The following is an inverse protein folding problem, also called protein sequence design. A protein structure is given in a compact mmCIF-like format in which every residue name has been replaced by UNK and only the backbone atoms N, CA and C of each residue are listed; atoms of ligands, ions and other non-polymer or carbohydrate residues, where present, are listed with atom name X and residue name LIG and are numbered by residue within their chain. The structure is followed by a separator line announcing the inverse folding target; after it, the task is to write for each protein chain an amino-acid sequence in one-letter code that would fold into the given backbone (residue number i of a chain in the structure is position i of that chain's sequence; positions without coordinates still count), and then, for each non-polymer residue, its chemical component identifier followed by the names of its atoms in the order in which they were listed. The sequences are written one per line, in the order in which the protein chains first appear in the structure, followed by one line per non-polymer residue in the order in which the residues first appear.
data_IF_695207015635
#
_entry.id   IF_695207015635
#
_cell.length_a   1.000
_cell.length_b   1.000
_cell.length_c   1.000
_cell.angle_alpha   90.00
_cell.angle_beta   90.00
_cell.angle_gamma   90.00
#
_symmetry.space_group_name_H-M   'P 1'
#
loop_
_entity.id
_entity.type
_entity.pdbx_description
1 polymer ?
#
# COMPACT_ATOMS: atom_id res chain seq x y z
N UNK A 1 10.87 -33.50 -72.24
CA UNK A 1 11.82 -34.08 -72.54
C UNK A 1 12.80 -32.69 -73.43
N UNK A 2 14.25 -32.20 -72.78
CA UNK A 2 14.73 -31.62 -73.25
C UNK A 2 14.38 -29.47 -73.42
N UNK A 3 15.30 -29.65 -72.57
CA UNK A 3 15.80 -27.71 -72.60
C UNK A 3 16.29 -27.34 -73.70
N UNK A 4 15.93 -25.67 -74.53
CA UNK A 4 15.95 -24.63 -73.95
C UNK A 4 15.17 -23.61 -74.83
N UNK A 5 15.63 -22.55 -75.29
CA UNK A 5 16.82 -21.56 -75.02
C UNK A 5 16.80 -19.83 -75.05
N UNK A 6 17.49 -19.19 -74.62
CA UNK A 6 17.54 -17.31 -75.38
C UNK A 6 16.34 -16.70 -75.50
N UNK A 7 16.69 -15.78 -75.58
CA UNK A 7 16.92 -14.47 -74.41
C UNK A 7 16.30 -13.16 -75.03
N UNK A 8 16.86 -11.85 -74.12
CA UNK A 8 17.25 -10.16 -74.21
C UNK A 8 15.45 -9.84 -74.93
N UNK A 9 15.17 -8.73 -74.11
CA UNK A 9 14.13 -7.63 -74.92
C UNK A 9 13.36 -6.75 -73.43
N UNK A 10 13.62 -5.38 -74.15
CA UNK A 10 13.35 -4.22 -73.20
C UNK A 10 11.86 -4.17 -73.23
N UNK A 11 11.10 -3.58 -72.20
CA UNK A 11 11.38 -3.03 -70.67
C UNK A 11 10.69 -1.53 -70.80
N UNK A 12 9.81 -1.37 -69.54
CA UNK A 12 9.68 0.06 -68.67
C UNK A 12 8.69 -0.54 -67.53
N UNK A 13 9.32 0.55 -66.93
CA UNK A 13 8.52 0.32 -65.66
C UNK A 13 7.07 0.86 -65.27
N UNK A 14 5.98 0.34 -64.59
CA UNK A 14 4.90 1.06 -63.76
C UNK A 14 5.13 0.48 -62.05
N UNK A 15 4.82 1.79 -61.65
CA UNK A 15 4.83 1.36 -60.28
C UNK A 15 3.01 1.24 -59.23
N UNK A 16 2.74 0.47 -59.39
CA UNK A 16 1.29 0.41 -58.69
C UNK A 16 1.80 0.26 -56.92
N UNK A 17 1.08 1.07 -56.15
CA UNK A 17 1.57 1.41 -54.64
C UNK A 17 0.24 0.21 -53.95
N UNK A 18 1.24 -0.42 -53.37
CA UNK A 18 0.57 -1.35 -51.81
C UNK A 18 -0.05 0.13 -50.80
N UNK A 19 -1.47 0.24 -50.69
CA UNK A 19 -1.33 1.02 -49.72
C UNK A 19 -1.83 0.44 -48.69
N UNK A 20 -0.81 0.11 -47.72
CA UNK A 20 -1.49 -0.54 -46.42
C UNK A 20 -1.50 0.31 -45.49
N UNK A 21 -2.62 0.23 -45.23
CA UNK A 21 -3.33 1.34 -44.42
C UNK A 21 -3.09 0.77 -43.06
N UNK A 22 -1.89 1.08 -41.75
CA UNK A 22 -1.39 0.65 -40.97
C UNK A 22 -2.41 1.22 -39.75
N UNK A 23 -3.17 0.85 -39.32
CA UNK A 23 -4.22 0.75 -38.45
C UNK A 23 -3.07 1.24 -37.24
N UNK A 24 -2.61 2.20 -36.98
CA UNK A 24 -1.78 2.17 -35.45
C UNK A 24 -2.95 2.42 -34.60
N UNK A 25 -2.42 1.34 -33.57
CA UNK A 25 -3.50 1.20 -32.18
C UNK A 25 -2.98 2.19 -31.33
N UNK A 26 -4.10 3.42 -31.09
CA UNK A 26 -3.51 4.02 -30.32
C UNK A 26 -3.25 3.48 -28.75
N UNK A 27 -2.48 3.35 -28.42
CA UNK A 27 -2.72 2.84 -26.84
C UNK A 27 -2.66 4.07 -26.21
N UNK A 28 -3.41 4.12 -24.98
CA UNK A 28 -3.95 4.91 -24.15
C UNK A 28 -3.02 5.68 -23.81
N UNK A 29 -2.21 7.28 -23.59
CA UNK A 29 -1.05 7.18 -23.13
C UNK A 29 -0.14 7.28 -21.31
N UNK A 30 -1.41 6.78 -21.08
CA UNK A 30 -1.10 6.34 -19.25
C UNK A 30 -0.26 5.18 -19.44
N UNK A 31 -0.04 4.09 -20.48
CA UNK A 31 0.61 3.10 -20.57
C UNK A 31 2.54 2.97 -20.67
N UNK A 32 2.73 4.03 -19.89
CA UNK A 32 4.07 4.14 -19.55
C UNK A 32 4.57 4.89 -17.94
N UNK A 33 3.46 5.11 -17.67
CA UNK A 33 3.59 5.81 -16.07
C UNK A 33 3.96 4.47 -15.07
N UNK A 34 5.09 5.17 -14.21
CA UNK A 34 5.31 4.58 -13.10
C UNK A 34 4.63 3.94 -11.88
N UNK A 35 3.98 2.86 -11.69
CA UNK A 35 3.26 2.74 -10.73
C UNK A 35 3.92 2.28 -9.76
N UNK A 36 5.24 2.20 -9.22
CA UNK A 36 5.63 2.21 -8.02
C UNK A 36 5.48 3.40 -7.36
N UNK A 37 4.85 4.48 -7.62
CA UNK A 37 3.93 5.68 -6.99
C UNK A 37 2.69 5.44 -7.15
N UNK A 38 1.98 5.87 -6.09
CA UNK A 38 0.88 6.27 -5.72
C UNK A 38 0.23 6.92 -4.41
N UNK A 39 -1.10 7.01 -4.62
CA UNK A 39 -1.50 7.74 -3.46
C UNK A 39 -2.71 6.88 -2.36
N UNK A 40 -3.04 7.18 -0.81
CA UNK A 40 -3.51 6.60 -0.36
C UNK A 40 -4.83 7.37 -0.45
N UNK A 41 -5.98 6.65 -0.36
CA UNK A 41 -7.34 7.20 -0.07
C UNK A 41 -7.63 6.38 0.96
N UNK A 42 -7.60 6.48 1.86
CA UNK A 42 -8.67 5.67 3.33
C UNK A 42 -9.91 6.11 3.16
N UNK A 43 -10.88 5.10 3.52
CA UNK A 43 -12.64 5.31 3.95
C UNK A 43 -13.06 6.17 3.01
N UNK A 44 -12.42 5.14 1.61
CA UNK A 44 -14.12 5.71 0.60
C UNK A 44 -15.16 4.53 0.82
N UNK A 45 -15.29 3.64 1.30
CA UNK A 45 -16.47 2.61 1.66
C UNK A 45 -17.87 3.99 2.14
N UNK A 46 -17.13 4.84 3.10
CA UNK A 46 -17.63 5.78 4.17
C UNK A 46 -18.12 7.21 3.43
N UNK A 47 -18.21 7.27 2.10
CA UNK A 47 -18.33 8.67 1.16
C UNK A 47 -19.65 8.26 0.21
N UNK A 48 -20.32 8.95 -0.15
CA UNK A 48 -21.21 8.94 -1.05
C UNK A 48 -21.26 8.66 -2.56
N UNK A 49 -21.20 7.87 -3.72
CA UNK A 49 -20.80 7.28 -4.93
C UNK A 49 -20.21 8.63 -5.55
N UNK A 50 -21.08 9.84 -5.59
CA UNK A 50 -20.61 10.66 -6.43
C UNK A 50 -19.61 11.69 -5.68
N UNK A 51 -18.89 11.31 -4.65
CA UNK A 51 -17.72 12.17 -3.81
C UNK A 51 -17.11 10.96 -4.17
N UNK A 52 -17.08 9.71 -4.07
CA UNK A 52 -15.76 8.87 -4.37
C UNK A 52 -15.21 9.33 -6.04
N UNK A 53 -16.47 9.40 -6.81
CA UNK A 53 -16.29 9.48 -7.97
C UNK A 53 -15.58 10.85 -8.62
N UNK A 54 -15.60 11.71 -7.81
CA UNK A 54 -15.44 13.01 -7.68
C UNK A 54 -13.80 13.22 -7.44
N UNK A 55 -13.59 12.67 -6.25
CA UNK A 55 -12.05 12.53 -5.68
C UNK A 55 -11.44 11.50 -6.62
N UNK A 56 -11.67 10.41 -7.18
CA UNK A 56 -10.90 9.71 -8.24
C UNK A 56 -10.86 10.72 -9.71
N UNK A 57 -11.77 11.18 -10.31
CA UNK A 57 -11.33 12.07 -11.22
C UNK A 57 -10.32 12.72 -10.92
N UNK A 58 -10.85 13.59 -9.66
CA UNK A 58 -9.48 14.74 -9.21
C UNK A 58 -8.38 14.02 -9.06
N UNK A 59 -7.72 12.63 -8.94
CA UNK A 59 -6.91 11.94 -9.10
C UNK A 59 -5.68 11.58 -10.26
N UNK A 60 -6.98 11.25 -11.11
CA UNK A 60 -6.78 11.04 -12.33
C UNK A 60 -6.28 12.14 -13.52
N UNK A 61 -7.03 13.05 -13.14
CA UNK A 61 -6.97 14.66 -13.88
C UNK A 61 -5.66 15.16 -13.16
N UNK A 62 -5.04 14.88 -12.33
CA UNK A 62 -3.63 15.37 -11.69
C UNK A 62 -2.70 14.32 -11.53
N UNK A 63 -2.72 13.29 -12.54
CA UNK A 63 -1.84 12.03 -13.08
C UNK A 63 -1.28 11.11 -12.18
N UNK A 64 -2.09 11.48 -10.70
CA UNK A 64 -2.55 9.47 -10.16
C UNK A 64 -2.35 8.46 -11.17
N UNK A 65 -1.53 7.65 -11.04
CA UNK A 65 -1.96 6.00 -11.73
C UNK A 65 -2.03 4.83 -10.40
N UNK A 66 -1.49 5.14 -9.36
CA UNK A 66 -1.82 4.12 -8.36
C UNK A 66 -2.37 4.37 -7.18
N UNK A 67 -3.55 3.69 -6.62
CA UNK A 67 -4.28 3.84 -5.21
C UNK A 67 -3.94 2.81 -3.96
N UNK A 68 -3.91 3.06 -3.28
CA UNK A 68 -4.07 2.25 -1.83
C UNK A 68 -5.50 2.56 -1.34
N UNK A 69 -6.24 1.40 -1.32
CA UNK A 69 -7.58 1.60 -0.89
C UNK A 69 -7.81 0.16 0.21
N UNK A 70 -8.67 0.57 1.29
CA UNK A 70 -9.01 -0.27 1.94
C UNK A 70 -9.79 -1.30 1.70
N UNK A 71 -9.97 -2.09 1.74
CA UNK A 71 -11.01 -3.59 2.49
C UNK A 71 -11.55 -3.27 3.39
N UNK A 72 -12.64 -2.17 3.72
CA UNK A 72 -13.51 -1.91 4.97
C UNK A 72 -14.51 -2.16 5.20
N UNK A 73 -15.09 -1.99 6.54
CA UNK A 73 -17.12 -1.89 6.45
C UNK A 73 -17.58 -1.05 6.50
N UNK A 74 -18.75 -0.80 5.54
CA UNK A 74 -19.10 -1.93 4.94
C UNK A 74 -18.14 -2.12 3.40
N UNK A 75 -18.28 -3.36 3.50
CA UNK A 75 -17.83 -4.47 2.31
C UNK A 75 -17.98 -4.03 0.93
N UNK A 76 -19.23 -4.15 0.51
CA UNK A 76 -19.47 -3.74 -0.95
C UNK A 76 -19.24 -2.39 -1.07
N UNK A 77 -19.07 -1.30 -0.19
CA UNK A 77 -18.81 -0.26 -0.36
C UNK A 77 -17.69 0.20 -0.64
N UNK A 78 -16.57 -0.63 -0.30
CA UNK A 78 -15.33 -0.67 -0.44
C UNK A 78 -14.88 -1.60 -1.72
N UNK A 79 -15.37 -2.30 -1.96
CA UNK A 79 -15.21 -3.27 -3.19
C UNK A 79 -16.21 -2.27 -4.83
N UNK A 80 -17.56 -1.65 -4.48
CA UNK A 80 -17.49 -0.37 -5.53
C UNK A 80 -16.51 1.31 -5.42
N UNK A 81 -15.70 1.15 -4.82
CA UNK A 81 -14.49 1.82 -4.60
C UNK A 81 -13.19 1.39 -5.35
N UNK A 82 -13.08 0.51 -5.27
CA UNK A 82 -12.18 -1.25 -5.99
C UNK A 82 -12.76 -0.47 -7.49
N UNK A 83 -13.85 -1.27 -7.65
CA UNK A 83 -14.77 -1.12 -9.20
C UNK A 83 -14.52 0.36 -9.73
N UNK A 84 -14.57 1.53 -9.08
CA UNK A 84 -14.37 2.86 -9.44
C UNK A 84 -13.29 3.18 -10.25
N UNK A 85 -11.99 3.12 -9.09
CA UNK A 85 -10.76 3.09 -9.12
C UNK A 85 -10.08 2.62 -10.36
N UNK A 86 -10.29 1.13 -10.81
CA UNK A 86 -10.12 0.34 -12.03
C UNK A 86 -10.85 1.11 -13.22
N UNK A 87 -12.15 1.23 -12.95
CA UNK A 87 -12.75 1.68 -14.67
C UNK A 87 -12.02 3.37 -14.75
N UNK A 88 -11.46 4.63 -13.66
CA UNK A 88 -10.76 5.61 -14.02
C UNK A 88 -9.59 5.50 -14.31
N UNK A 89 -9.36 3.70 -14.49
CA UNK A 89 -7.85 3.47 -14.91
C UNK A 89 -6.55 3.04 -14.01
N UNK A 90 -6.46 3.36 -12.77
CA UNK A 90 -5.80 3.33 -11.31
C UNK A 90 -5.56 2.26 -11.19
N UNK A 91 -4.32 1.37 -10.91
CA UNK A 91 -3.36 0.61 -10.22
C UNK A 91 -4.21 0.46 -8.54
N UNK A 92 -4.31 -0.52 -8.70
CA UNK A 92 -5.06 -1.22 -6.86
C UNK A 92 -3.99 -1.92 -6.46
N UNK A 93 -3.92 -1.21 -5.20
CA UNK A 93 -3.38 -1.65 -3.62
C UNK A 93 -3.88 -2.12 -2.65
N UNK A 94 -4.57 -3.27 -2.36
CA UNK A 94 -5.79 -3.30 -1.53
C UNK A 94 -5.02 -3.76 -0.24
N UNK A 95 -5.86 -2.69 1.26
CA UNK A 95 -5.52 -3.00 2.15
C UNK A 95 -6.54 -3.54 2.58
N UNK A 96 -6.18 -4.95 3.39
CA UNK A 96 -7.90 -5.89 4.05
C UNK A 96 -7.39 -5.42 5.84
N UNK A 97 -8.18 -4.14 5.99
CA UNK A 97 -8.74 -4.21 7.60
C UNK A 97 -9.00 -5.35 8.54
N UNK A 98 -7.99 -5.72 8.90
CA UNK A 98 -7.66 -7.08 10.39
C UNK A 98 -8.85 -6.27 11.25
N UNK A 99 -9.33 -4.91 11.74
CA UNK A 99 -10.68 -4.68 12.82
C UNK A 99 -11.67 -5.47 12.53
N UNK A 100 -12.04 -5.77 10.99
CA UNK A 100 -13.54 -6.58 10.90
C UNK A 100 -13.89 -7.94 11.80
N UNK A 101 -14.49 -8.04 12.66
CA UNK A 101 -15.34 -8.55 13.48
C UNK A 101 -15.80 -9.70 13.16
N UNK A 102 -15.73 -9.93 11.87
CA UNK A 102 -16.21 -11.06 10.75
C UNK A 102 -15.20 -12.33 10.79
N UNK A 103 -13.76 -11.85 10.39
CA UNK A 103 -13.06 -12.41 10.75
C UNK A 103 -12.31 -13.59 11.93
N UNK A 104 -13.74 -13.64 13.30
CA UNK A 104 -13.11 -13.73 14.49
C UNK A 104 -14.10 -14.89 14.94
N UNK A 105 -13.86 -15.29 15.65
CA UNK A 105 -15.46 -16.31 16.19
C UNK A 105 -16.19 -15.86 17.06
N UNK A 106 -17.30 -15.74 16.78
CA UNK A 106 -18.39 -15.12 17.27
C UNK A 106 -18.48 -14.78 19.28
N UNK A 107 -18.91 -13.73 19.41
CA UNK A 107 -18.75 -12.86 20.84
C UNK A 107 -17.16 -12.74 21.01
N UNK A 108 -16.21 -13.08 20.03
CA UNK A 108 -15.24 -12.56 20.46
C UNK A 108 -15.15 -10.97 21.03
N UNK A 109 -13.90 -10.38 21.46
CA UNK A 109 -14.01 -9.34 22.29
C UNK A 109 -12.80 -7.81 21.64
N UNK A 110 -13.08 -7.32 21.07
CA UNK A 110 -11.54 -6.26 20.60
C UNK A 110 -10.47 -5.74 22.15
N UNK A 111 -9.62 -5.82 22.44
CA UNK A 111 -8.94 -5.12 23.37
C UNK A 111 -9.13 -3.93 23.44
N UNK A 112 -9.60 -3.51 24.67
CA UNK A 112 -10.03 -1.73 24.78
C UNK A 112 -9.10 -0.73 24.53
N UNK A 113 -9.34 0.03 23.72
CA UNK A 113 -8.08 1.35 23.41
C UNK A 113 -8.20 2.37 24.36
N UNK A 114 -8.62 2.11 25.88
CA UNK A 114 -8.80 3.29 27.41
C UNK A 114 -8.82 4.20 26.33
N UNK A 115 -10.05 4.46 25.48
CA UNK A 115 -10.00 6.18 25.36
C UNK A 115 -9.35 6.92 24.61
N UNK A 116 -7.89 6.52 24.36
CA UNK A 116 -6.73 6.98 23.81
C UNK A 116 -6.48 6.47 22.06
N UNK A 117 -6.96 5.75 21.81
CA UNK A 117 -7.31 4.90 20.42
C UNK A 117 -8.59 4.64 20.43
N UNK A 118 -8.91 3.82 19.54
CA UNK A 118 -10.03 2.94 19.22
C UNK A 118 -10.11 1.02 19.75
N UNK A 119 -10.96 0.59 19.61
CA UNK A 119 -10.82 -0.99 20.45
C UNK A 119 -10.42 -1.48 19.18
N UNK A 120 -9.58 -2.71 19.34
CA UNK A 120 -8.80 -3.82 18.38
C UNK A 120 -8.83 -4.41 18.85
N UNK A 121 -9.07 -5.64 17.66
CA UNK A 121 -8.76 -7.04 17.90
C UNK A 121 -7.52 -7.93 17.88
N UNK A 122 -6.93 -8.85 18.71
CA UNK A 122 -6.14 -9.56 18.42
C UNK A 122 -5.82 -10.35 18.03
N UNK A 123 -4.85 -10.33 16.78
CA UNK A 123 -4.33 -11.48 15.53
C UNK A 123 -4.47 -12.47 16.19
N UNK A 124 -4.08 -12.66 17.53
CA UNK A 124 -3.84 -14.65 17.60
C UNK A 124 -5.29 -14.87 18.54
N UNK A 125 -6.15 -14.07 18.05
CA UNK A 125 -7.82 -14.23 18.36
C UNK A 125 -8.63 -14.71 16.91
N UNK A 126 -7.75 -14.20 15.97
CA UNK A 126 -8.03 -14.89 14.37
C UNK A 126 -8.56 -15.85 13.83
N UNK A 127 -9.78 -15.96 13.56
CA UNK A 127 -10.01 -17.13 12.81
C UNK A 127 -9.42 -17.57 11.66
N UNK A 128 -8.69 -18.67 10.92
CA UNK A 128 -8.20 -18.96 9.60
C UNK A 128 -9.15 -18.79 8.41
N UNK A 129 -9.82 -19.55 8.99
CA UNK A 129 -11.16 -20.37 8.23
C UNK A 129 -12.12 -18.90 7.86
N UNK A 130 -12.36 -18.41 9.17
CA UNK A 130 -13.17 -17.26 8.72
C UNK A 130 -12.90 -16.15 8.03
N UNK A 131 -11.62 -15.85 8.32
CA UNK A 131 -10.85 -14.66 7.49
C UNK A 131 -10.88 -15.99 5.43
N UNK A 132 -10.49 -16.49 5.88
CA UNK A 132 -10.10 -17.81 4.41
C UNK A 132 -11.72 -17.04 3.39
N UNK A 133 -12.85 -17.46 3.98
CA UNK A 133 -14.50 -17.24 3.23
C UNK A 133 -14.35 -15.83 3.39
N UNK A 134 -14.59 -15.32 4.05
CA UNK A 134 -14.84 -13.49 3.86
C UNK A 134 -13.91 -13.19 2.67
N UNK A 135 -12.75 -13.50 2.88
CA UNK A 135 -11.34 -12.67 2.29
C UNK A 135 -11.77 -13.38 0.66
N UNK A 136 -11.73 -14.81 0.28
CA UNK A 136 -12.47 -15.39 -0.91
C UNK A 136 -13.79 -14.68 -1.71
N UNK A 137 -14.96 -14.19 -0.60
CA UNK A 137 -15.74 -13.65 -1.25
C UNK A 137 -15.50 -12.27 -1.53
N UNK A 138 -14.87 -12.06 -0.54
CA UNK A 138 -14.73 -10.53 -1.36
C UNK A 138 -13.68 -10.10 -2.71
N UNK A 139 -12.66 -11.27 -2.99
CA UNK A 139 -11.50 -11.41 -3.90
C UNK A 139 -12.55 -11.87 -5.05
N UNK A 140 -13.52 -13.02 -4.86
CA UNK A 140 -13.94 -13.62 -6.39
C UNK A 140 -15.26 -12.52 -6.29
N UNK A 141 -15.54 -11.58 -5.77
CA UNK A 141 -16.09 -10.30 -5.76
C UNK A 141 -15.31 -9.47 -6.80
N UNK A 142 -14.81 -8.98 -6.72
CA UNK A 142 -13.74 -7.93 -6.91
C UNK A 142 -13.44 -8.76 -8.64
N UNK A 143 -13.16 -10.08 -8.47
CA UNK A 143 -12.56 -10.85 -10.32
C UNK A 143 -13.99 -10.80 -10.78
N UNK A 144 -14.75 -10.67 -10.11
CA UNK A 144 -16.17 -11.03 -11.00
C UNK A 144 -16.68 -9.62 -11.93
N UNK A 145 -16.33 -8.79 -11.11
CA UNK A 145 -16.13 -7.26 -11.73
C UNK A 145 -15.07 -7.05 -12.78
N UNK A 146 -14.11 -8.03 -12.92
CA UNK A 146 -13.11 -7.83 -13.90
C UNK A 146 -11.54 -7.10 -13.76
N UNK A 147 -11.51 -6.95 -12.35
CA UNK A 147 -10.20 -6.07 -11.57
C UNK A 147 -9.18 -6.50 -11.45
N UNK A 148 -8.56 -6.26 -11.75
CA UNK A 148 -6.85 -6.62 -11.75
C UNK A 148 -6.46 -5.83 -10.70
N UNK A 149 -6.11 -6.63 -9.32
CA UNK A 149 -4.78 -5.60 -8.43
C UNK A 149 -3.71 -6.30 -8.46
N UNK A 150 -2.76 -4.87 -8.69
CA UNK A 150 -1.23 -5.31 -8.41
C UNK A 150 -0.57 -5.87 -6.73
N UNK A 151 -1.33 -5.89 -6.00
CA UNK A 151 -0.98 -6.61 -4.79
C UNK A 151 -2.30 -6.44 -3.49
N UNK A 152 -1.93 -7.04 -2.72
CA UNK A 152 -2.84 -6.98 -1.59
C UNK A 152 -2.20 -7.13 -0.05
N UNK A 153 -2.47 -6.22 0.49
CA UNK A 153 -1.43 -6.12 2.36
C UNK A 153 -2.77 -6.52 3.54
N UNK A 154 -2.75 -7.61 3.98
CA UNK A 154 -3.65 -7.88 5.41
C UNK A 154 -2.98 -7.08 6.46
N UNK A 155 -3.60 -6.16 6.85
CA UNK A 155 -3.37 -5.17 7.97
C UNK A 155 -2.60 -4.22 7.47
N UNK A 156 -2.99 -2.85 8.65
CA UNK A 156 -2.46 -1.65 8.29
C UNK A 156 -1.37 -2.28 9.32
N UNK A 157 -0.84 -1.47 10.62
CA UNK A 157 -0.30 -1.48 11.81
C UNK A 157 -0.01 -2.51 12.55
N UNK A 158 0.14 -3.56 12.36
CA UNK A 158 0.44 -4.60 13.06
C UNK A 158 1.37 -4.40 14.59
N UNK A 159 2.46 -4.22 14.30
CA UNK A 159 3.38 -4.30 15.36
C UNK A 159 3.20 -2.54 15.79
N UNK A 160 1.98 -2.14 15.94
CA UNK A 160 1.73 -1.07 16.85
C UNK A 160 0.66 -1.60 17.57
N UNK A 161 0.34 -0.84 18.63
CA UNK A 161 -0.83 -1.36 19.51
C UNK A 161 -2.31 -0.88 19.12
N UNK A 162 -2.33 0.47 18.18
CA UNK A 162 -3.31 0.88 18.07
C UNK A 162 -4.16 -0.12 16.69
N UNK A 163 -3.32 -1.02 15.86
CA UNK A 163 -3.93 -1.55 14.85
C UNK A 163 -3.82 -3.39 15.24
N UNK A 164 -3.26 -3.66 16.47
CA UNK A 164 -3.11 -4.92 17.16
C UNK A 164 -3.63 -4.88 18.38
N UNK A 165 -4.51 -5.95 19.15
CA UNK A 165 -5.45 -6.41 20.29
C UNK A 165 -3.95 -6.93 21.36
N UNK A 166 -2.74 -7.66 20.87
CA UNK A 166 -1.98 -8.25 21.20
C UNK A 166 -0.92 -7.74 22.12
N UNK A 167 -0.79 -6.09 21.27
CA UNK A 167 -0.19 -5.23 21.95
C UNK A 167 -0.75 -4.65 22.91
N UNK A 168 -0.22 -4.36 24.33
CA UNK A 168 -0.58 -3.70 25.32
C UNK A 168 -0.56 -2.10 25.29
N UNK A 169 -1.55 -1.74 25.78
CA UNK A 169 -1.88 -0.28 26.44
C UNK A 169 -2.13 0.09 27.70
N UNK A 170 -1.24 0.72 27.87
CA UNK A 170 -0.70 0.90 29.60
C UNK A 170 -1.93 1.76 30.54
N UNK A 171 -1.25 1.56 31.90
CA UNK A 171 -2.79 2.19 32.47
C UNK A 171 -2.94 3.21 32.43
N UNK A 172 -1.46 4.31 32.08
CA UNK A 172 -1.73 5.74 32.06
C UNK A 172 -0.95 5.54 30.40
N UNK A 173 -1.22 7.06 30.08
CA UNK A 173 -0.41 8.12 29.29
C UNK A 173 1.16 8.32 29.71
N UNK A 174 2.34 8.76 29.16
CA UNK A 174 3.44 9.06 29.88
C UNK A 174 4.02 7.83 30.62
N UNK A 175 3.95 6.65 30.13
CA UNK A 175 4.59 5.58 31.07
C UNK A 175 5.05 4.78 30.36
N UNK A 176 6.36 4.26 30.39
CA UNK A 176 7.58 3.67 29.85
C UNK A 176 6.67 2.05 28.92
N UNK A 177 6.84 2.16 27.95
CA UNK A 177 6.43 1.38 26.93
C UNK A 177 7.90 -0.31 26.67
N UNK A 178 7.22 -1.41 26.52
CA UNK A 178 8.57 -2.56 26.30
C UNK A 178 9.50 -1.94 25.21
N UNK A 179 10.60 -2.09 25.03
CA UNK A 179 11.86 -1.60 24.86
C UNK A 179 12.30 -2.94 23.13
N UNK A 180 11.83 -3.93 23.94
CA UNK A 180 12.06 -5.49 23.04
C UNK A 180 11.15 -6.06 23.41
N UNK A 181 10.86 -7.27 22.08
CA UNK A 181 10.26 -8.41 23.22
C UNK A 181 10.05 -9.12 23.98
N UNK A 182 11.04 -9.23 24.57
CA UNK A 182 11.49 -9.65 25.49
C UNK A 182 10.56 -8.84 27.15
N UNK A 183 10.50 -7.83 26.95
CA UNK A 183 9.54 -6.43 27.60
C UNK A 183 8.56 -6.41 27.68
N UNK A 184 7.92 -7.50 26.61
CA UNK A 184 6.58 -7.54 26.59
C UNK A 184 5.90 -8.24 27.61
N UNK A 185 4.81 -7.95 28.72
CA UNK A 185 4.50 -9.26 29.51
C UNK A 185 2.88 -9.74 28.55
N UNK A 186 2.58 -9.52 27.51
CA UNK A 186 1.58 -10.50 26.48
C UNK A 186 2.44 -10.55 25.75
N UNK A 187 3.76 -11.09 25.51
CA UNK A 187 4.47 -11.70 24.11
C UNK A 187 4.22 -12.78 23.95
N UNK A 188 3.74 -13.95 24.48
CA UNK A 188 3.19 -15.61 24.19
C UNK A 188 2.00 -14.96 22.96
N UNK A 189 1.05 -13.58 23.32
CA UNK A 189 -0.04 -13.82 22.16
C UNK A 189 0.18 -12.68 21.33
N UNK A 190 1.65 -11.97 21.26
CA UNK A 190 2.68 -11.28 20.04
C UNK A 190 3.26 -12.56 19.09
N UNK A 191 3.65 -13.50 19.83
CA UNK A 191 4.23 -14.33 19.40
C UNK A 191 3.02 -15.59 18.24
N UNK A 192 2.09 -15.88 18.95
CA UNK A 192 0.49 -16.64 18.26
C UNK A 192 0.13 -15.84 16.97
N UNK A 193 0.09 -14.10 17.59
CA UNK A 193 -0.48 -13.04 16.32
C UNK A 193 0.25 -13.11 15.39
N UNK A 194 1.72 -13.26 15.62
CA UNK A 194 2.51 -13.44 14.48
C UNK A 194 2.51 -14.23 13.94
N UNK A 195 2.41 -15.97 14.34
CA UNK A 195 2.03 -17.51 13.82
C UNK A 195 0.78 -17.25 13.00
N UNK A 196 0.05 -16.76 13.39
CA UNK A 196 -1.70 -16.56 12.47
C UNK A 196 -1.42 -15.67 11.94
N UNK A 197 -0.63 -14.40 11.38
CA UNK A 197 -0.33 -13.46 10.76
C UNK A 197 -0.20 -13.85 9.53
N UNK A 198 1.21 -14.59 9.07
CA UNK A 198 1.63 -15.23 8.51
C UNK A 198 0.66 -16.52 7.71
N UNK A 199 -0.16 -17.16 8.62
CA UNK A 199 -1.08 -17.68 7.90
C UNK A 199 -2.43 -17.51 7.30
N UNK A 200 -2.50 -15.82 7.16
CA UNK A 200 -3.48 -14.78 6.59
C UNK A 200 -2.68 -14.63 5.52
N UNK A 201 -1.66 -14.39 5.37
CA UNK A 201 -0.54 -13.88 4.23
C UNK A 201 -0.42 -15.54 2.94
N UNK A 202 -0.52 -16.60 3.92
CA UNK A 202 -0.65 -17.57 2.64
C UNK A 202 -1.70 -18.04 2.40
N UNK A 203 -2.78 -17.60 3.41
CA UNK A 203 -4.24 -17.86 2.54
C UNK A 203 -4.63 -16.65 1.40
N UNK A 204 -4.46 -15.22 1.70
CA UNK A 204 -4.55 -14.44 0.55
C UNK A 204 -4.11 -14.94 -0.64
N UNK A 205 -2.87 -15.47 -0.73
CA UNK A 205 -2.40 -15.83 -1.61
C UNK A 205 -2.63 -17.34 -2.52
N UNK A 206 -3.48 -18.27 -1.70
CA UNK A 206 -3.95 -19.06 -2.01
C UNK A 206 -5.59 -18.38 -2.56
N UNK A 207 -6.54 -17.51 -2.13
CA UNK A 207 -7.76 -16.68 -2.82
C UNK A 207 -7.23 -16.31 -4.05
N UNK A 208 -5.88 -15.27 -3.87
CA UNK A 208 -5.71 -15.31 -5.58
C UNK A 208 -5.30 -15.75 -6.44
N UNK A 209 -5.20 -16.40 -5.82
CA UNK A 209 -4.83 -18.04 -6.99
C UNK A 209 -6.05 -18.66 -7.64
N UNK A 210 -7.37 -18.22 -7.09
CA UNK A 210 -8.36 -19.09 -7.43
C UNK A 210 -8.95 -17.73 -8.19
N UNK A 211 -8.43 -16.58 -8.51
CA UNK A 211 -9.22 -15.56 -9.14
C UNK A 211 -8.77 -15.74 -10.85
N UNK A 212 -8.99 -14.77 -11.34
CA UNK A 212 -8.85 -14.78 -13.04
C UNK A 212 -7.74 -13.72 -13.39
N UNK A 213 -7.90 -12.63 -12.92
CA UNK A 213 -7.88 -10.88 -12.90
C UNK A 213 -6.88 -10.90 -12.11
N UNK A 214 -6.60 -11.46 -11.01
CA UNK A 214 -5.68 -11.16 -9.62
C UNK A 214 -4.73 -11.76 -9.59
N UNK A 215 -4.35 -13.18 -10.25
CA UNK A 215 -3.55 -14.56 -10.16
C UNK A 215 -2.29 -14.05 -10.06
N UNK A 216 -1.88 -12.77 -10.77
CA UNK A 216 -0.29 -12.44 -10.64
C UNK A 216 -0.14 -10.77 -9.55
N UNK A 217 -1.28 -10.94 -8.77
CA UNK A 217 -1.07 -9.66 -7.35
C UNK A 217 -0.24 -10.13 -6.88
N UNK A 218 0.56 -9.25 -5.84
CA UNK A 218 1.87 -9.43 -4.76
C UNK A 218 1.07 -9.47 -3.54
N UNK A 219 1.34 -10.61 -2.82
CA UNK A 219 1.22 -10.68 -1.04
C UNK A 219 1.91 -9.39 -0.30
N UNK A 220 2.01 -8.61 0.07
CA UNK A 220 2.44 -8.06 0.52
C UNK A 220 2.22 -7.42 2.37
N UNK A 221 3.28 -7.79 3.10
CA UNK A 221 2.87 -7.82 4.44
C UNK A 221 2.23 -6.30 4.87
N UNK A 222 1.72 -6.24 6.03
CA UNK A 222 0.87 -5.04 6.34
C UNK A 222 2.34 -3.86 6.84
N UNK A 223 1.71 -2.63 6.52
CA UNK A 223 2.74 -1.60 6.71
C UNK A 223 3.36 -1.02 8.45
N UNK A 224 3.84 -1.69 8.38
CA UNK A 224 4.76 -1.85 10.10
C UNK A 224 5.20 -0.29 10.33
N UNK A 225 4.44 0.36 11.46
CA UNK A 225 4.63 1.71 11.51
C UNK A 225 6.17 1.89 12.34
N UNK A 226 6.85 2.66 11.67
CA UNK A 226 8.22 3.30 12.40
C UNK A 226 7.66 4.14 13.33
N UNK A 227 7.02 4.20 14.38
CA UNK A 227 7.00 5.02 15.34
C UNK A 227 8.09 4.99 16.71
N UNK A 228 8.73 6.44 17.20
CA UNK A 228 9.59 6.17 17.85
C UNK A 228 9.26 6.18 19.36
N UNK A 229 10.02 5.25 20.05
CA UNK A 229 9.71 4.96 21.48
C UNK A 229 8.98 5.96 22.29
N UNK A 230 9.74 7.26 22.23
CA UNK A 230 9.05 8.83 23.16
C UNK A 230 7.49 8.92 22.30
N UNK A 231 7.00 9.01 21.60
CA UNK A 231 5.77 8.85 21.49
C UNK A 231 4.97 7.75 21.21
N UNK A 232 5.25 6.28 21.54
CA UNK A 232 4.71 5.13 22.26
C UNK A 232 4.63 5.81 23.85
N UNK A 233 6.03 5.92 24.18
CA UNK A 233 5.46 6.66 26.15
C UNK A 233 4.95 7.41 26.23
N UNK A 234 4.88 8.21 25.49
CA UNK A 234 3.96 9.69 25.98
C UNK A 234 2.65 9.10 25.51
N UNK A 235 2.00 8.08 24.66
CA UNK A 235 0.32 7.20 24.63
C UNK A 235 0.24 6.63 25.53
N UNK A 236 1.30 5.78 26.09
CA UNK A 236 1.06 4.46 26.73
C UNK A 236 0.65 3.17 26.12
N UNK A 237 1.31 3.14 24.68
CA UNK A 237 0.48 2.10 23.82
C UNK A 237 2.00 1.21 23.29
N UNK A 238 2.18 0.16 23.43
CA UNK A 238 3.21 -0.31 22.90
C UNK A 238 3.51 -0.27 21.74
N UNK A 239 4.63 -0.75 21.17
CA UNK A 239 4.90 -0.61 19.49
C UNK A 239 6.47 -1.97 19.62
N UNK A 240 6.75 -2.74 18.56
CA UNK A 240 7.74 -3.18 18.09
C UNK A 240 8.54 -2.39 17.09
N UNK A 241 9.73 -2.49 16.97
CA UNK A 241 10.48 -1.94 15.89
C UNK A 241 10.19 -2.89 14.67
N UNK A 242 9.94 -2.47 13.04
CA UNK A 242 9.65 -2.68 12.17
C UNK A 242 10.37 -3.84 11.68
N UNK A 243 11.58 -4.28 11.82
CA UNK A 243 12.92 -5.09 11.67
C UNK A 243 12.66 -6.05 12.55
N UNK A 244 12.15 -5.62 13.78
CA UNK A 244 12.30 -6.55 14.85
C UNK A 244 11.00 -7.63 14.76
N UNK A 245 10.11 -6.46 14.59
CA UNK A 245 8.72 -7.34 14.05
C UNK A 245 8.84 -8.39 12.56
N UNK A 246 9.18 -7.99 11.24
CA UNK A 246 9.38 -8.54 10.67
C UNK A 246 10.15 -10.13 10.78
N UNK A 247 11.51 -10.09 11.17
CA UNK A 247 12.07 -10.63 12.08
C UNK A 247 11.18 -11.90 12.84
N UNK A 248 10.49 -11.34 14.04
CA UNK A 248 9.76 -12.14 13.94
C UNK A 248 8.79 -12.85 13.45
N UNK A 249 8.03 -12.05 12.38
CA UNK A 249 7.38 -12.49 10.96
C UNK A 249 7.94 -13.95 10.52
N UNK A 250 9.44 -14.01 10.30
CA UNK A 250 9.86 -14.79 9.71
C UNK A 250 10.22 -15.80 10.10
N UNK A 251 10.72 -15.84 11.62
CA UNK A 251 10.53 -17.34 12.47
C UNK A 251 9.38 -18.11 12.23
N UNK A 252 7.64 -17.33 11.66
CA UNK A 252 6.56 -18.18 11.26
C UNK A 252 6.94 -18.40 9.62
N UNK A 253 7.66 -18.36 8.80
CA UNK A 253 7.69 -17.97 7.45
C UNK A 253 7.13 -17.18 6.69
N UNK A 254 7.34 -15.43 7.19
CA UNK A 254 6.86 -14.40 5.92
C UNK A 254 7.59 -15.02 5.03
N UNK A 255 8.97 -15.10 5.10
CA UNK A 255 9.54 -15.11 3.45
C UNK A 255 9.35 -16.19 2.08
N UNK A 256 8.25 -16.92 2.99
CA UNK A 256 7.13 -18.10 1.63
C UNK A 256 6.17 -17.20 1.40
N UNK A 257 5.45 -16.34 2.56
CA UNK A 257 3.87 -16.15 2.75
C UNK A 257 3.79 -14.83 1.37
N UNK A 258 5.17 -14.10 1.76
CA UNK A 258 4.83 -12.67 1.29
C UNK A 258 5.99 -12.40 0.30
N UNK A 259 5.36 -11.72 -1.01
CA UNK A 259 6.60 -10.75 -1.83
C UNK A 259 7.05 -9.89 -1.88
N UNK A 260 6.28 -9.13 -0.76
CA UNK A 260 7.46 -7.59 0.15
C UNK A 260 6.96 -7.67 1.37
N UNK A 261 7.35 -6.29 1.94
CA UNK A 261 7.35 -6.60 3.47
C UNK A 261 6.86 -5.01 3.61
N UNK A 262 5.23 -4.54 4.23
CA UNK A 262 4.71 -3.42 3.98
C UNK A 262 5.58 -2.72 5.38
N UNK A 263 5.89 -1.09 4.92
CA UNK A 263 6.29 -0.32 6.15
C UNK A 263 5.41 0.89 6.24
N UNK A 264 5.60 1.31 7.09
CA UNK A 264 4.55 2.69 6.90
C UNK A 264 5.94 3.95 8.05
N UNK A 265 6.23 4.98 6.77
CA UNK A 265 6.96 6.01 7.32
C UNK A 265 6.99 7.57 7.00
N UNK A 266 7.03 8.36 8.57
CA UNK A 266 6.63 9.57 8.52
C UNK A 266 8.00 10.26 8.78
N UNK A 267 9.17 11.00 7.94
CA UNK A 267 10.75 11.16 8.40
C UNK A 267 10.66 12.85 9.45
N UNK A 268 9.36 12.96 9.64
CA UNK A 268 9.26 14.44 10.22
C UNK A 268 9.44 15.51 9.33
N UNK A 269 9.00 16.69 9.90
CA UNK A 269 9.18 18.54 8.64
C UNK A 269 10.35 18.90 9.11
N UNK A 270 11.19 18.43 10.65
CA UNK A 270 11.76 18.84 11.68
C UNK A 270 12.87 18.55 11.40
N UNK A 271 13.92 19.16 11.97
CA UNK A 271 15.57 18.69 11.93
C UNK A 271 16.41 18.73 10.39
N UNK A 272 17.44 18.08 10.70
CA UNK A 272 18.76 18.66 9.41
C UNK A 272 18.26 17.48 7.97
N UNK A 273 18.54 17.80 6.89
CA UNK A 273 18.71 17.48 5.79
C UNK A 273 19.22 15.76 6.34
N UNK A 274 20.45 15.89 6.90
CA UNK A 274 20.86 14.61 7.23
C UNK A 274 20.60 13.63 8.39
N UNK A 275 20.01 14.21 9.03
CA UNK A 275 19.09 13.53 10.22
C UNK A 275 17.33 12.41 9.47
N UNK A 276 16.93 12.92 8.14
CA UNK A 276 16.10 12.83 7.86
C UNK A 276 16.18 11.48 6.75
N UNK A 277 17.86 11.73 6.49
CA UNK A 277 18.01 11.00 5.31
C UNK A 277 18.64 9.38 6.41
N UNK A 278 19.29 9.65 7.62
CA UNK A 278 19.45 8.61 7.89
C UNK A 278 18.12 7.95 8.76
N UNK A 279 17.41 8.64 9.13
CA UNK A 279 15.64 8.21 9.55
C UNK A 279 15.32 7.33 8.74
N UNK A 280 15.40 7.84 6.97
CA UNK A 280 14.89 7.32 5.94
C UNK A 280 15.67 5.61 5.91
N UNK A 281 16.86 5.72 5.68
CA UNK A 281 17.84 4.59 5.82
C UNK A 281 17.90 3.94 6.98
N UNK A 282 17.49 4.00 8.26
CA UNK A 282 17.28 3.38 9.35
C UNK A 282 15.92 2.18 9.27
N UNK A 283 14.73 3.11 9.16
CA UNK A 283 13.65 2.49 8.89
C UNK A 283 13.73 1.36 7.74
N UNK A 284 14.04 1.45 6.57
CA UNK A 284 14.22 0.88 5.64
C UNK A 284 15.31 0.16 5.43
N UNK A 285 16.43 -0.61 6.73
CA UNK A 285 17.23 -1.05 6.94
C UNK A 285 17.27 -2.41 6.76
N UNK A 286 15.75 -3.17 6.87
CA UNK A 286 15.71 -4.60 6.80
C UNK A 286 14.96 -5.28 5.11
N UNK A 287 15.55 -4.03 4.83
CA UNK A 287 14.51 -3.86 2.98
C UNK A 287 15.87 -4.22 1.93
N UNK A 288 15.28 -5.37 1.18
CA UNK A 288 16.48 -6.27 0.92
C UNK A 288 16.93 -7.51 1.26
N UNK A 289 18.17 -7.62 0.45
CA UNK A 289 19.29 -8.23 0.98
C UNK A 289 19.39 -9.88 0.44
N UNK A 290 20.07 -10.91 0.61
CA UNK A 290 20.17 -12.12 0.58
C UNK A 290 18.92 -12.66 0.76
N UNK A 291 18.55 -12.72 1.83
CA UNK A 291 17.51 -13.55 2.96
C UNK A 291 16.26 -12.64 3.25
N UNK A 292 16.16 -11.51 2.03
CA UNK A 292 15.13 -10.74 2.36
C UNK A 292 14.12 -10.66 1.06
N UNK A 293 13.62 -9.74 1.21
CA UNK A 293 12.14 -9.12 -0.03
C UNK A 293 12.57 -7.13 0.06
N UNK A 294 11.82 -7.05 -1.14
CA UNK A 294 11.84 -5.60 -0.86
C UNK A 294 10.65 -4.99 -0.55
N UNK A 295 10.69 -4.17 0.12
CA UNK A 295 10.27 -2.99 0.81
C UNK A 295 8.65 -2.52 0.36
N UNK A 296 7.25 -2.53 0.45
CA UNK A 296 6.65 -1.84 -0.41
C UNK A 296 6.46 -0.58 1.18
N UNK A 297 6.84 0.90 0.40
CA UNK A 297 5.94 2.12 1.68
C UNK A 297 4.76 2.09 1.79
N UNK A 298 4.32 1.34 1.99
CA UNK A 298 2.48 1.13 1.93
C UNK A 298 1.79 2.92 2.14
N UNK A 299 2.45 3.53 3.23
CA UNK A 299 2.29 4.99 3.40
C UNK A 299 3.27 5.91 3.89
N UNK A 300 3.73 7.24 3.46
CA UNK A 300 4.40 8.01 3.84
C UNK A 300 4.39 9.43 3.32
N UNK A 301 4.73 10.05 4.32
CA UNK A 301 3.88 11.26 4.32
C UNK A 301 4.72 12.15 5.00
N UNK A 302 4.25 13.81 4.72
CA UNK A 302 4.92 14.92 5.80
C UNK A 302 3.78 16.02 6.03
N UNK A 303 3.27 15.89 7.14
CA UNK A 303 2.01 16.75 7.34
C UNK A 303 2.32 18.22 7.32
N UNK A 304 1.38 18.64 6.84
CA UNK A 304 0.64 20.56 7.12
C UNK A 304 -0.06 20.34 7.98
N UNK A 305 -0.30 21.37 9.32
CA UNK A 305 -0.59 21.40 9.86
C UNK A 305 -1.61 22.99 9.60
N UNK A 306 -1.28 23.71 9.00
CA UNK A 306 -1.10 25.08 9.11
C UNK A 306 -3.32 24.85 7.85
N UNK A 307 -3.82 25.50 8.46
CA UNK A 307 -5.44 25.14 8.30
C UNK A 307 -5.92 26.70 7.01
N UNK A 308 -4.54 27.42 6.67
CA UNK A 308 -4.93 28.71 5.50
C UNK A 308 -5.34 28.02 4.13
N UNK A 309 -5.81 29.23 3.42
CA UNK A 309 -5.74 28.84 2.36
C UNK A 309 -5.10 30.28 1.61
N UNK A 310 -4.32 30.38 0.39
CA UNK A 310 -3.75 29.49 -0.10
C UNK A 310 -3.09 28.31 0.84
N UNK A 311 -3.30 26.97 0.51
CA UNK A 311 -1.91 26.38 1.13
C UNK A 311 -0.99 26.33 0.80
N UNK A 312 -0.23 27.18 1.68
CA UNK A 312 1.42 27.16 1.72
C UNK A 312 2.04 26.22 1.89
N UNK A 313 2.65 25.43 0.96
CA UNK A 313 2.99 23.64 1.14
C UNK A 313 4.69 23.21 0.24
N UNK A 314 5.49 24.74 0.27
CA UNK A 314 6.60 24.88 -0.68
C UNK A 314 7.52 24.23 -0.06
N UNK A 315 7.78 24.66 1.32
CA UNK A 315 8.21 23.76 2.75
C UNK A 315 8.47 22.14 2.50
N UNK A 316 6.69 21.87 1.74
CA UNK A 316 6.75 20.24 2.33
C UNK A 316 6.96 19.83 1.09
N UNK A 317 6.87 20.51 -0.31
CA UNK A 317 6.93 19.86 -1.48
C UNK A 317 8.40 19.61 -1.96
N UNK A 318 9.47 20.57 -1.07
CA UNK A 318 11.03 20.34 -0.98
C UNK A 318 10.93 18.82 -0.19
N UNK A 319 10.65 18.20 0.68
CA UNK A 319 10.74 17.11 1.25
C UNK A 319 10.30 16.29 0.61
N UNK A 320 8.87 16.41 0.03
CA UNK A 320 8.53 15.54 -0.87
C UNK A 320 9.73 14.63 -2.38
N UNK A 321 9.84 15.97 -2.82
CA UNK A 321 10.75 15.82 -4.03
C UNK A 321 12.05 14.90 -3.01
N UNK A 322 12.69 15.20 -2.18
CA UNK A 322 14.23 14.37 -1.57
C UNK A 322 13.67 13.60 -1.19
N UNK A 323 12.16 12.81 -0.52
CA UNK A 323 12.27 11.46 0.04
C UNK A 323 11.72 10.51 -1.34
N UNK A 324 11.43 11.28 -2.68
CA UNK A 324 10.68 10.42 -3.48
C UNK A 324 12.30 10.30 -4.31
N UNK A 325 12.98 11.11 -4.23
CA UNK A 325 14.18 10.60 -5.14
C UNK A 325 14.77 9.74 -4.25
N UNK A 326 15.12 9.46 -3.28
CA UNK A 326 15.96 9.05 -2.04
C UNK A 326 14.89 6.81 -2.16
N UNK A 327 13.62 7.12 -2.38
CA UNK A 327 13.02 5.88 -2.80
C UNK A 327 13.42 5.86 -4.43
N UNK A 328 13.48 6.28 -5.15
CA UNK A 328 13.87 6.08 -7.22
C UNK A 328 14.76 5.16 -6.54
N UNK A 329 16.09 5.97 -5.88
CA UNK A 329 16.88 5.04 -6.00
C UNK A 329 17.43 4.02 -4.88
N UNK A 330 16.44 3.52 -4.14
CA UNK A 330 16.12 2.19 -3.80
C UNK A 330 15.46 1.39 -4.20
N UNK A 331 14.71 1.65 -5.54
CA UNK A 331 13.70 1.03 -5.69
C UNK A 331 14.54 0.70 -7.10
N UNK A 332 15.71 1.71 -7.69
CA UNK A 332 16.36 0.82 -8.66
C UNK A 332 17.69 0.46 -8.32
N UNK A 333 18.32 0.21 -7.18
CA UNK A 333 18.71 -0.80 -5.93
C UNK A 333 18.07 -2.45 -5.94
N UNK A 334 16.78 -2.09 -5.97
CA UNK A 334 15.70 -2.88 -5.66
C UNK A 334 15.71 -3.43 -4.16
N UNK A 335 15.99 -2.45 -3.59
CA UNK A 335 15.15 -2.70 -1.92
C UNK A 335 13.76 -2.10 -1.93
N UNK A 336 13.28 -1.47 -2.81
CA UNK A 336 11.85 -1.01 -2.28
C UNK A 336 11.26 -1.30 -4.14
N UNK A 337 9.76 -1.85 -3.73
CA UNK A 337 8.82 -2.26 -4.62
C UNK A 337 8.11 -1.23 -5.60
N UNK A 338 7.38 -0.61 -4.33
CA UNK A 338 6.47 0.59 -4.15
C UNK A 338 6.26 1.62 -2.87
N UNK A 339 5.54 2.62 -3.46
CA UNK A 339 5.84 3.64 -2.58
C UNK A 339 4.68 4.73 -2.67
N UNK A 340 3.32 4.47 -1.64
CA UNK A 340 2.39 5.11 -1.52
C UNK A 340 2.05 6.61 -1.05
N UNK A 341 2.06 7.68 -1.13
CA UNK A 341 1.67 8.64 -0.74
C UNK A 341 0.72 9.18 0.11
N UNK A 342 0.36 9.07 1.37
CA UNK A 342 -0.04 9.05 2.67
C UNK A 342 -0.54 11.01 2.89
N UNK A 343 -1.95 11.65 2.18
CA UNK A 343 -2.90 11.41 1.82
C UNK A 343 -3.60 12.73 1.05
N UNK A 344 -4.63 11.49 0.25
CA UNK A 344 -5.38 12.97 -0.86
C UNK A 344 -6.10 14.00 0.13
N UNK A 345 -7.05 13.76 0.68
CA UNK A 345 -8.09 14.78 0.99
C UNK A 345 -8.47 14.14 2.42
N UNK A 346 -7.99 13.60 3.29
CA UNK A 346 -8.94 13.00 4.56
C UNK A 346 -8.21 13.30 5.80
N UNK A 347 -6.83 14.09 5.85
CA UNK A 347 -5.83 14.04 7.00
C UNK A 347 -5.25 15.53 7.02
N UNK A 348 -4.30 15.62 7.68
CA UNK A 348 -3.18 16.88 7.77
C UNK A 348 -2.20 16.25 7.06
N UNK A 349 -2.00 14.79 6.39
CA UNK A 349 -0.79 14.65 5.22
C UNK A 349 -1.74 15.37 4.06
N UNK A 350 -3.08 15.45 3.62
CA UNK A 350 -3.38 15.42 2.47
C UNK A 350 -2.84 16.65 1.60
N UNK A 351 -3.11 15.96 0.22
CA UNK A 351 -2.03 16.69 -0.97
C UNK A 351 -3.25 17.19 -1.85
N UNK A 352 -4.60 17.53 -1.89
CA UNK A 352 -5.79 18.00 -1.85
C UNK A 352 -6.07 19.03 -1.37
N UNK A 353 -6.11 20.60 -1.25
CA UNK A 353 -5.96 21.24 -0.25
C UNK A 353 -7.17 22.51 -1.10
N UNK A 354 -8.13 23.16 -0.28
CA UNK A 354 -8.37 24.66 -0.95
C UNK A 354 -8.94 24.56 -1.91
N UNK A 355 -9.21 23.30 -2.60
CA UNK A 355 -9.78 23.20 -4.00
C UNK A 355 -9.17 22.69 -4.94
N UNK A 356 -7.70 22.86 -4.77
CA UNK A 356 -6.61 21.95 -5.86
C UNK A 356 -5.91 21.00 -5.25
N UNK A 357 -4.95 20.69 -6.04
CA UNK A 357 -3.77 19.90 -5.67
C UNK A 357 -2.51 20.86 -5.22
N UNK A 358 -1.80 20.59 -4.06
CA UNK A 358 -0.57 21.21 -3.68
C UNK A 358 0.56 21.57 -4.29
N UNK A 359 1.20 22.14 -4.12
CA UNK A 359 2.91 22.15 -4.64
C UNK A 359 3.27 20.29 -4.29
N UNK A 360 3.34 20.63 -2.50
CA UNK A 360 3.83 18.29 -2.18
C UNK A 360 3.14 17.22 -2.90
N UNK A 361 1.75 18.25 -3.45
CA UNK A 361 0.31 16.82 -4.13
C UNK A 361 1.01 16.86 -5.43
N UNK A 362 1.82 17.96 -6.17
CA UNK A 362 2.76 17.64 -7.32
C UNK A 362 4.12 16.50 -7.54
N UNK A 363 4.78 16.99 -6.33
CA UNK A 363 5.41 16.57 -6.01
C UNK A 363 5.91 14.95 -5.68
N UNK A 364 4.38 14.67 -4.93
CA UNK A 364 4.52 13.08 -4.67
C UNK A 364 3.45 12.00 -5.65
N UNK A 365 2.71 12.93 -6.88
CA UNK A 365 2.00 12.53 -7.62
C UNK A 365 2.52 12.55 -9.06
N UNK A 366 2.87 13.56 -9.68
CA UNK A 366 3.29 13.58 -11.12
C UNK A 366 4.82 13.02 -11.24
N UNK A 367 4.36 11.94 -12.16
CA UNK A 367 6.22 11.75 -12.41
C UNK A 367 6.31 12.65 -13.52
N UNK A 368 7.56 13.07 -13.29
CA UNK A 368 8.35 13.75 -14.59
C UNK A 368 9.70 12.97 -15.17
#
# INVERSE_FOLDING_TARGET
MMETRKSIGSGKQAVAALLGAALLAIAPIGALADTRFGVNRVNMAWLKPAEREKIFDQMVENGVVAVRLSLTRPVDQSIDAVRLAHEKGLAILLEISLNNADFYPEGTKPRSGRGRIWDMYRLSDTSPERFQQAIGDALQKIDALGVPLVAVEPGNEINWGAYNGDLAILPKEKMKTARSLSEMEELPLVEKGAEKYVELLRIVRAELAKTRHSTKAKVVSAGLSDIPFIDADRRGIDTVDPAVFTDLLKKYGLNDAADGYGIHIYPGSSGTRAVRAKHINSALSFCGGADGKPCWITEWGFANTSKACPANDNNREQLVEKARDRFRQMMDSGQIAAAYYFDWDASTYGVWRCGSLTPAGKAATVTK
#
